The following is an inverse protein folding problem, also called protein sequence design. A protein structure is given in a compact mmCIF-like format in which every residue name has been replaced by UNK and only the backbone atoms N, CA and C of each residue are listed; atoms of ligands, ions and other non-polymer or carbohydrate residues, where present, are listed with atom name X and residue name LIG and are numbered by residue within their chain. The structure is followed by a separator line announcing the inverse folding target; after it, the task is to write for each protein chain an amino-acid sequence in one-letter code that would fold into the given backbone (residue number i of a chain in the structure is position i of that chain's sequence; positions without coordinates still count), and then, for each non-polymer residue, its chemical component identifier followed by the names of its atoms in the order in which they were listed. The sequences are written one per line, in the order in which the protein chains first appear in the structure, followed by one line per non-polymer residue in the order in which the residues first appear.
data_IF_657405950513
#
_entry.id   IF_657405950513
#
_cell.length_a   1.000
_cell.length_b   1.000
_cell.length_c   1.000
_cell.angle_alpha   90.00
_cell.angle_beta   90.00
_cell.angle_gamma   90.00
#
_symmetry.space_group_name_H-M   'P 1'
#
loop_
_entity.id
_entity.type
_entity.pdbx_description
1 polymer ?
#
# COMPACT_ATOMS: atom_id res chain seq x y z
N UNK A 1 -7.84 24.99 41.51
CA UNK A 1 -6.36 24.96 40.41
C UNK A 1 -6.00 24.14 40.19
N UNK A 2 -6.08 23.98 39.34
CA UNK A 2 -5.88 22.66 37.80
C UNK A 2 -4.37 22.62 37.43
N UNK A 3 -3.47 22.08 37.60
CA UNK A 3 -1.98 22.59 37.01
C UNK A 3 -2.32 22.15 35.84
N UNK A 4 -1.75 23.52 35.11
CA UNK A 4 -1.10 23.03 33.14
C UNK A 4 0.30 22.28 33.19
N UNK A 5 0.49 21.12 33.63
CA UNK A 5 2.06 20.77 32.77
C UNK A 5 1.71 21.14 31.44
N UNK A 6 3.15 21.75 31.22
CA UNK A 6 3.51 22.18 29.87
C UNK A 6 4.26 21.08 29.10
N UNK A 7 3.26 20.44 28.62
CA UNK A 7 4.18 19.29 27.28
C UNK A 7 5.35 20.23 26.70
N UNK A 8 6.65 20.61 27.04
CA UNK A 8 7.70 20.84 25.98
C UNK A 8 7.81 19.84 25.04
N UNK A 9 6.90 20.65 23.94
CA UNK A 9 7.12 20.40 22.36
C UNK A 9 8.90 20.26 22.11
N UNK A 10 9.53 18.95 22.67
CA UNK A 10 10.98 19.03 21.47
C UNK A 10 11.48 19.10 20.53
N UNK A 11 11.80 20.35 20.18
CA UNK A 11 11.99 20.55 19.03
C UNK A 11 12.11 19.38 17.80
N UNK A 12 11.51 19.63 16.94
CA UNK A 12 11.49 18.47 15.83
C UNK A 12 13.06 18.55 14.92
N UNK A 13 14.08 17.41 15.57
CA UNK A 13 15.22 17.19 15.28
C UNK A 13 15.26 16.76 13.91
N UNK A 14 16.18 18.09 13.06
CA UNK A 14 16.38 17.85 11.68
C UNK A 14 16.52 16.57 11.08
N UNK A 15 15.63 16.42 9.98
CA UNK A 15 15.45 15.36 9.74
C UNK A 15 16.59 15.59 8.40
N UNK A 16 17.39 14.65 7.75
CA UNK A 16 18.23 14.78 6.72
C UNK A 16 17.72 13.60 5.69
N UNK A 17 18.65 13.66 4.55
CA UNK A 17 18.38 12.99 3.20
C UNK A 17 19.85 12.43 2.65
N UNK A 18 20.04 10.90 2.89
CA UNK A 18 21.05 10.97 1.80
C UNK A 18 20.82 10.64 0.42
N UNK A 19 21.36 10.87 -0.06
CA UNK A 19 20.95 10.46 -1.92
C UNK A 19 22.26 9.47 -2.67
N UNK A 20 22.09 8.52 -3.24
CA UNK A 20 23.24 8.31 -4.04
C UNK A 20 22.35 7.87 -5.77
N UNK A 21 23.22 8.09 -6.78
CA UNK A 21 22.70 7.35 -7.77
C UNK A 21 23.38 6.25 -8.20
N UNK A 22 23.04 5.00 -8.53
CA UNK A 22 23.49 3.73 -8.84
C UNK A 22 22.75 3.01 -10.58
N UNK A 23 23.09 1.90 -10.78
CA UNK A 23 22.34 1.64 -11.38
C UNK A 23 21.15 0.40 -10.95
N UNK A 24 20.21 -0.48 -11.90
CA UNK A 24 19.75 -1.42 -11.44
C UNK A 24 20.17 -2.48 -10.85
N UNK A 25 21.14 -2.85 -11.87
CA UNK A 25 22.10 -4.25 -11.57
C UNK A 25 22.76 -4.34 -10.17
N UNK A 26 22.65 -3.25 -9.66
CA UNK A 26 23.42 -3.11 -8.16
C UNK A 26 22.21 -2.93 -6.76
N UNK A 27 21.02 -2.95 -7.53
CA UNK A 27 19.94 -3.19 -6.25
C UNK A 27 20.00 -4.17 -5.22
N UNK A 28 20.49 -5.04 -5.56
CA UNK A 28 20.35 -6.07 -4.45
C UNK A 28 21.70 -6.24 -3.62
N UNK A 29 22.77 -5.47 -4.25
CA UNK A 29 24.19 -5.08 -3.37
C UNK A 29 23.74 -4.24 -2.61
N UNK A 30 22.53 -3.19 -3.06
CA UNK A 30 22.69 -1.97 -2.11
C UNK A 30 21.63 -2.44 -1.07
N UNK A 31 20.85 -3.38 -1.11
CA UNK A 31 19.62 -3.79 0.07
C UNK A 31 20.49 -4.66 0.87
N UNK A 32 21.96 -5.05 0.53
CA UNK A 32 22.93 -6.12 1.68
C UNK A 32 23.39 -5.14 2.38
N UNK A 33 23.98 -4.06 1.62
CA UNK A 33 24.77 -3.00 2.02
C UNK A 33 23.97 -1.94 3.05
N UNK A 34 23.08 -1.79 2.92
CA UNK A 34 22.28 -0.97 3.56
C UNK A 34 21.15 -1.86 4.57
N UNK A 35 21.47 -3.10 4.80
CA UNK A 35 20.68 -3.96 5.82
C UNK A 35 20.23 -4.02 7.26
N UNK A 36 21.56 -2.80 7.95
CA UNK A 36 21.30 -2.34 8.93
C UNK A 36 20.08 -0.93 9.32
N UNK A 37 19.94 -0.56 8.13
CA UNK A 37 19.26 0.36 7.97
C UNK A 37 17.74 -0.08 7.89
N UNK A 38 16.60 0.64 9.19
CA UNK A 38 15.23 0.60 8.90
C UNK A 38 14.65 0.30 7.40
N UNK A 39 13.96 -0.37 6.65
CA UNK A 39 13.33 -0.68 5.62
C UNK A 39 12.86 0.78 5.59
N UNK A 40 11.79 1.47 6.68
CA UNK A 40 10.84 2.18 6.63
C UNK A 40 11.90 3.65 6.06
N UNK A 41 12.83 3.85 6.38
CA UNK A 41 13.93 4.64 5.77
C UNK A 41 14.64 4.18 4.45
N UNK A 42 14.54 3.27 4.10
CA UNK A 42 15.23 3.47 3.04
C UNK A 42 13.99 3.35 1.59
N UNK A 43 14.58 4.23 0.55
CA UNK A 43 13.81 3.92 -0.95
C UNK A 43 14.60 3.95 -1.70
N UNK A 44 14.36 3.11 -2.59
CA UNK A 44 14.69 3.13 -3.73
C UNK A 44 14.21 3.13 -4.89
N UNK A 45 14.33 4.28 -5.74
CA UNK A 45 13.44 4.59 -6.98
C UNK A 45 14.00 4.06 -8.54
N UNK A 46 13.44 3.41 -9.40
CA UNK A 46 14.18 3.43 -10.75
C UNK A 46 12.60 3.96 -11.82
N UNK A 47 13.64 4.40 -12.73
CA UNK A 47 12.65 5.13 -13.68
C UNK A 47 12.23 4.35 -14.50
N UNK A 48 11.14 3.79 -15.19
CA UNK A 48 10.56 2.42 -16.66
C UNK A 48 11.52 2.33 -17.27
N UNK A 49 12.20 3.83 -18.07
CA UNK A 49 13.07 3.56 -19.24
C UNK A 49 14.40 3.72 -19.07
N UNK A 50 14.72 3.73 -17.41
CA UNK A 50 15.99 4.25 -17.60
C UNK A 50 16.65 2.91 -16.66
N UNK A 51 18.28 2.86 -17.26
CA UNK A 51 19.04 1.39 -15.91
C UNK A 51 19.63 2.22 -14.57
N UNK A 52 19.48 3.27 -14.30
CA UNK A 52 19.69 4.59 -13.05
C UNK A 52 18.37 3.79 -12.19
N UNK A 53 19.60 3.55 -10.71
CA UNK A 53 18.87 3.50 -9.56
C UNK A 53 18.84 4.81 -8.54
N UNK A 54 18.10 5.41 -8.17
CA UNK A 54 18.30 6.72 -7.16
C UNK A 54 18.15 6.04 -5.73
N UNK A 55 18.81 5.76 -4.64
CA UNK A 55 19.08 5.26 -3.26
C UNK A 55 18.65 6.59 -2.26
N UNK A 56 17.77 6.53 -1.55
CA UNK A 56 17.82 7.92 -0.87
C UNK A 56 17.28 6.88 0.59
N UNK A 57 17.98 7.61 1.52
CA UNK A 57 18.06 7.06 3.18
C UNK A 57 17.37 8.60 3.61
N UNK A 58 16.58 8.23 4.88
CA UNK A 58 16.25 9.27 6.07
C UNK A 58 17.01 9.19 7.31
N UNK A 59 17.11 10.12 7.66
CA UNK A 59 17.51 9.72 9.11
C UNK A 59 18.58 11.19 9.80
N UNK A 60 18.66 10.90 11.08
CA UNK A 60 19.74 11.87 12.10
C UNK A 60 20.60 12.11 10.65
N UNK A 61 21.09 13.35 11.22
CA UNK A 61 22.73 13.90 10.52
C UNK A 61 23.31 13.00 10.91
N UNK A 62 23.47 12.32 11.88
CA UNK A 62 24.92 11.23 12.01
C UNK A 62 24.79 9.91 11.26
N UNK A 63 23.58 9.57 11.39
CA UNK A 63 23.10 8.50 10.32
C UNK A 63 23.80 8.38 8.55
N UNK A 64 23.15 9.46 8.45
CA UNK A 64 23.58 10.85 6.93
C UNK A 64 24.99 10.77 6.58
N UNK A 65 25.58 11.65 7.55
CA UNK A 65 27.24 11.06 7.14
C UNK A 65 28.00 10.31 7.29
N UNK A 66 27.30 9.30 8.09
CA UNK A 66 28.48 8.52 8.20
C UNK A 66 27.83 7.32 6.35
N UNK A 67 26.79 7.55 5.97
CA UNK A 67 26.46 6.91 4.75
C UNK A 67 27.21 7.90 3.63
N UNK A 68 27.11 8.99 3.73
CA UNK A 68 28.29 10.24 2.92
C UNK A 68 29.88 9.15 3.20
N UNK A 69 30.24 8.89 4.31
CA UNK A 69 31.63 8.63 4.08
C UNK A 69 32.10 7.26 3.51
N UNK A 70 30.74 6.56 3.85
CA UNK A 70 31.04 5.06 3.63
C UNK A 70 30.74 4.95 2.11
N UNK A 71 29.97 5.75 1.18
CA UNK A 71 29.77 5.32 0.09
C UNK A 71 29.32 6.24 -0.84
N UNK A 72 29.84 7.52 -0.40
CA UNK A 72 29.90 9.07 -1.00
C UNK A 72 28.53 9.28 -1.41
N UNK A 73 27.77 10.27 -2.31
CA UNK A 73 26.68 10.85 -2.26
C UNK A 73 26.45 12.08 -1.98
N UNK A 74 25.48 12.54 -1.54
CA UNK A 74 24.69 13.91 -1.68
C UNK A 74 23.87 13.39 0.01
N UNK A 75 24.35 14.81 1.01
CA UNK A 75 23.40 14.73 1.90
C UNK A 75 22.80 16.15 1.73
N UNK A 76 21.42 16.25 2.56
CA UNK A 76 20.53 17.46 2.16
C UNK A 76 19.86 17.77 3.43
N UNK A 77 20.03 18.61 4.72
CA UNK A 77 19.01 18.93 5.33
C UNK A 77 17.29 18.90 4.84
N UNK A 78 16.54 18.58 5.61
CA UNK A 78 15.17 18.77 5.37
C UNK A 78 14.74 19.64 5.88
N UNK A 79 13.78 20.45 5.59
CA UNK A 79 13.33 21.59 6.57
C UNK A 79 11.75 20.71 7.02
N UNK A 80 11.32 21.09 8.45
CA UNK A 80 10.06 20.33 8.60
C UNK A 80 8.85 20.23 7.61
N UNK A 81 9.03 21.54 6.88
CA UNK A 81 7.65 21.96 6.27
C UNK A 81 7.78 21.12 5.00
N UNK A 82 9.22 21.16 4.24
CA UNK A 82 9.80 19.41 3.54
C UNK A 82 9.09 18.15 3.82
N UNK A 83 9.52 17.96 5.23
CA UNK A 83 9.26 16.94 5.52
C UNK A 83 7.70 16.56 6.08
N UNK A 84 7.08 17.41 6.44
CA UNK A 84 5.56 17.13 6.51
C UNK A 84 4.97 17.56 5.24
N UNK A 85 5.23 18.74 4.25
CA UNK A 85 4.97 18.98 2.78
C UNK A 85 5.64 18.23 1.70
N UNK A 86 6.22 16.79 1.95
CA UNK A 86 6.65 16.24 0.64
C UNK A 86 5.55 16.75 -0.04
N UNK A 87 6.48 16.54 -1.16
CA UNK A 87 6.01 18.01 -2.59
C UNK A 87 4.87 17.31 -2.61
N UNK A 88 3.79 18.76 -2.65
CA UNK A 88 2.38 18.73 -3.42
C UNK A 88 1.83 17.56 -4.53
N UNK A 89 1.92 15.88 -3.91
CA UNK A 89 2.21 14.88 -4.81
C UNK A 89 0.43 15.05 -5.28
N UNK A 90 1.16 15.19 -6.42
CA UNK A 90 0.15 15.31 -7.88
C UNK A 90 -1.06 14.26 -7.36
N UNK A 91 -2.35 14.02 -7.55
CA UNK A 91 -3.35 13.13 -6.66
C UNK A 91 -3.25 11.88 -8.08
N UNK A 92 -3.29 10.88 -7.69
CA UNK A 92 -2.76 9.57 -8.35
C UNK A 92 -4.65 9.44 -9.20
N UNK A 93 -4.27 9.48 -10.20
CA UNK A 93 -5.71 9.01 -11.11
C UNK A 93 -5.27 7.47 -11.29
N UNK A 94 -6.27 7.18 -11.32
CA UNK A 94 -6.97 5.57 -11.24
C UNK A 94 -7.72 4.87 -12.41
N UNK A 95 -7.45 5.27 -13.65
CA UNK A 95 -8.71 4.40 -14.71
C UNK A 95 -9.69 5.53 -14.42
N UNK A 96 -9.08 6.71 -14.42
CA UNK A 96 -10.39 7.94 -13.97
C UNK A 96 -11.43 7.33 -13.59
N UNK A 97 -11.41 6.57 -13.01
CA UNK A 97 -12.74 5.91 -11.73
C UNK A 97 -12.23 6.53 -10.33
N UNK A 98 -11.40 6.67 -10.01
CA UNK A 98 -10.56 6.91 -8.98
C UNK A 98 -9.51 8.17 -8.79
N UNK A 99 -9.45 9.01 -7.60
CA UNK A 99 -8.61 9.85 -7.38
C UNK A 99 -7.79 10.07 -6.25
N UNK A 100 -6.74 9.26 -5.68
CA UNK A 100 -5.85 9.04 -4.88
C UNK A 100 -4.96 10.56 -4.36
N UNK A 101 -5.40 11.12 -2.87
CA UNK A 101 -4.99 11.98 -2.31
C UNK A 101 -4.14 12.32 -1.42
N UNK A 102 -2.64 12.50 -0.82
CA UNK A 102 -2.25 12.24 0.06
C UNK A 102 -2.36 13.82 0.77
N UNK A 103 -2.47 14.88 0.19
CA UNK A 103 -2.71 16.20 1.50
C UNK A 103 -4.13 16.56 1.27
N UNK A 104 -4.33 16.99 2.71
CA UNK A 104 -5.60 17.47 2.63
C UNK A 104 -6.32 18.59 1.89
N UNK A 105 -5.79 19.21 1.04
CA UNK A 105 -5.75 20.62 0.55
C UNK A 105 -6.58 20.58 -1.11
N UNK A 106 -5.76 19.64 -1.31
CA UNK A 106 -5.70 18.85 -3.29
C UNK A 106 -6.99 18.09 -3.08
N UNK A 107 -7.12 17.49 -1.42
CA UNK A 107 -8.29 16.44 -1.64
C UNK A 107 -9.78 17.41 -1.36
N UNK A 108 -9.65 18.39 -0.63
CA UNK A 108 -10.74 19.33 -0.93
C UNK A 108 -10.85 20.33 -1.31
N UNK A 109 -10.09 21.06 -2.41
CA UNK A 109 -10.06 21.44 -3.78
C UNK A 109 -10.78 20.60 -4.80
N UNK A 110 -10.51 19.27 -4.51
CA UNK A 110 -11.33 18.47 -5.56
C UNK A 110 -13.07 18.38 -5.65
N UNK A 111 -13.19 18.62 -6.70
CA UNK A 111 -14.66 18.63 -6.73
C UNK A 111 -15.36 17.36 -6.24
N UNK A 112 -16.19 17.27 -5.35
CA UNK A 112 -16.57 15.88 -4.74
C UNK A 112 -17.46 15.10 -5.30
N UNK A 113 -16.56 14.22 -6.48
CA UNK A 113 -17.19 13.60 -7.12
C UNK A 113 -17.71 12.19 -6.96
N UNK A 114 -17.31 11.86 -5.74
CA UNK A 114 -17.72 10.73 -4.66
C UNK A 114 -16.46 9.28 -5.21
N UNK A 115 -15.70 10.09 -6.18
CA UNK A 115 -14.46 9.42 -6.81
C UNK A 115 -13.30 9.72 -6.00
N UNK A 116 -12.50 10.75 -5.12
CA UNK A 116 -11.54 11.38 -4.46
C UNK A 116 -11.77 10.39 -3.17
N UNK A 117 -10.36 9.77 -2.88
CA UNK A 117 -9.95 8.98 -1.48
C UNK A 117 -8.54 9.98 -0.92
N UNK A 118 -8.99 10.47 0.22
CA UNK A 118 -7.58 10.84 0.74
C UNK A 118 -7.21 9.88 1.56
N UNK A 119 -6.15 9.53 1.99
CA UNK A 119 -5.03 8.73 2.79
C UNK A 119 -3.70 9.90 2.94
N UNK A 120 -3.98 10.33 4.29
CA UNK A 120 -2.86 10.99 4.71
C UNK A 120 -1.52 10.26 4.57
N UNK A 121 -0.21 10.75 4.25
CA UNK A 121 1.42 10.23 4.80
C UNK A 121 1.24 9.79 6.19
N UNK A 122 1.38 8.68 6.56
CA UNK A 122 1.57 8.21 7.23
C UNK A 122 2.16 6.96 7.89
N UNK A 123 2.18 6.04 8.79
CA UNK A 123 2.99 4.89 9.40
C UNK A 123 2.72 3.92 8.34
N UNK A 124 1.29 3.91 8.46
CA UNK A 124 0.79 2.13 8.06
C UNK A 124 0.85 2.28 6.58
N UNK A 125 1.02 1.14 6.04
CA UNK A 125 1.55 0.76 4.70
C UNK A 125 0.53 0.85 3.47
N UNK A 126 0.46 1.83 2.54
CA UNK A 126 -0.94 1.69 1.84
C UNK A 126 -1.13 3.08 1.46
N UNK A 127 0.23 4.18 0.93
CA UNK A 127 -0.59 5.63 0.74
C UNK A 127 -1.05 5.56 -0.91
N UNK A 128 -1.50 4.40 -1.70
CA UNK A 128 -1.68 4.63 -2.39
C UNK A 128 -0.69 4.76 -3.93
N UNK A 129 0.54 5.51 -3.41
CA UNK A 129 1.69 5.76 -4.50
C UNK A 129 2.66 4.56 -4.84
N UNK A 130 2.70 3.45 -3.75
CA UNK A 130 3.58 2.38 -3.92
C UNK A 130 2.67 2.11 -5.00
N UNK A 131 3.12 1.13 -5.94
CA UNK A 131 3.05 0.17 -7.15
C UNK A 131 2.21 -0.96 -6.95
N UNK A 132 2.59 -1.22 -5.99
CA UNK A 132 1.83 -3.09 -5.28
C UNK A 132 0.11 -2.32 -5.36
N UNK A 133 -0.26 -1.36 -4.52
CA UNK A 133 -1.46 -0.68 -3.88
C UNK A 133 -2.40 -0.03 -5.51
N UNK A 134 -1.44 0.73 -5.95
CA UNK A 134 -1.63 1.27 -7.62
C UNK A 134 -2.25 -0.30 -8.38
N UNK A 135 -1.85 -0.80 -8.18
CA UNK A 135 -1.62 -1.57 -9.36
C UNK A 135 -3.19 -2.47 -9.05
N UNK A 136 -3.06 -3.52 -7.84
CA UNK A 136 -4.78 -3.37 -6.69
C UNK A 136 -5.80 -2.44 -7.07
N UNK A 137 -5.63 -1.13 -7.29
CA UNK A 137 -7.00 -0.05 -7.68
C UNK A 137 -7.13 -0.44 -9.07
N UNK A 138 -5.89 -0.22 -10.29
CA UNK A 138 -6.22 -0.63 -11.53
C UNK A 138 -7.31 -1.86 -11.60
N UNK A 139 -6.40 -2.77 -11.15
CA UNK A 139 -7.22 -4.43 -11.25
C UNK A 139 -8.76 -4.37 -10.60
N UNK A 140 -9.15 -3.74 -9.41
CA UNK A 140 -10.45 -3.42 -9.02
C UNK A 140 -11.11 -2.97 -10.30
N UNK A 141 -10.69 -1.63 -10.65
CA UNK A 141 -11.47 -0.99 -11.51
C UNK A 141 -11.57 -1.89 -12.67
N UNK A 142 -10.97 -2.61 -13.31
CA UNK A 142 -10.68 -3.04 -14.63
C UNK A 142 -11.95 -4.33 -14.53
N UNK A 143 -12.31 -4.77 -13.12
CA UNK A 143 -12.95 -5.94 -13.11
C UNK A 143 -14.90 -5.13 -13.15
N UNK A 144 -14.44 -3.85 -12.33
CA UNK A 144 -16.54 -3.39 -12.21
C UNK A 144 -17.03 -3.76 -13.49
N UNK A 145 -17.31 -3.91 -14.37
CA UNK A 145 -17.98 -3.53 -15.70
C UNK A 145 -18.49 -5.77 -15.75
N UNK A 146 -17.67 -6.83 -14.85
CA UNK A 146 -18.24 -7.69 -14.47
C UNK A 146 -19.09 -8.64 -13.42
N UNK A 147 -18.71 -6.93 -12.40
CA UNK A 147 -19.65 -7.46 -10.96
C UNK A 147 -21.01 -7.67 -10.78
N UNK A 148 -21.51 -7.94 -10.16
CA UNK A 148 -23.18 -7.97 -9.98
C UNK A 148 -23.23 -6.40 -9.40
N UNK A 149 -24.81 -6.11 -9.35
CA UNK A 149 -24.93 -4.66 -9.03
C UNK A 149 -24.81 -3.98 -7.44
N UNK A 150 -24.91 -5.90 -6.53
CA UNK A 150 -24.79 -5.75 -5.23
C UNK A 150 -23.48 -6.46 -5.00
N UNK A 151 -22.51 -6.29 -5.26
CA UNK A 151 -20.95 -6.81 -5.29
C UNK A 151 -20.96 -6.62 -3.81
N UNK A 152 -20.00 -7.34 -3.09
CA UNK A 152 -19.03 -7.17 -1.72
C UNK A 152 -17.69 -7.64 -2.43
N UNK A 153 -16.90 -7.21 -1.12
CA UNK A 153 -15.74 -7.45 -1.33
C UNK A 153 -14.96 -7.48 0.65
N UNK A 154 -13.96 -8.20 0.11
CA UNK A 154 -13.38 -8.88 1.56
C UNK A 154 -11.45 -8.28 1.14
N UNK A 155 -11.03 -7.41 2.05
CA UNK A 155 -9.80 -6.57 1.72
C UNK A 155 -9.06 -7.59 3.11
N UNK A 156 -8.05 -8.27 2.56
CA UNK A 156 -7.19 -8.65 3.30
C UNK A 156 -5.89 -8.50 3.32
N UNK A 157 -5.26 -7.75 4.87
CA UNK A 157 -4.34 -7.27 5.48
C UNK A 157 -4.43 -5.41 5.17
N UNK A 158 -5.75 -5.13 5.33
CA UNK A 158 -6.08 -3.30 4.98
C UNK A 158 -5.10 -2.28 5.33
N UNK A 159 -4.17 -2.49 6.56
CA UNK A 159 -3.21 -1.55 6.22
C UNK A 159 -3.86 -0.12 6.80
N UNK A 160 -3.85 1.01 5.33
CA UNK A 160 -4.10 2.19 5.85
C UNK A 160 -5.82 2.07 5.28
N UNK A 161 -6.41 0.74 4.81
CA UNK A 161 -7.69 0.63 4.03
C UNK A 161 -8.37 1.13 2.80
N UNK A 162 -6.89 1.52 2.06
CA UNK A 162 -7.15 2.37 1.43
C UNK A 162 -7.99 1.14 -0.09
N UNK A 163 -7.87 -0.09 -0.01
CA UNK A 163 -7.87 -1.00 -1.10
C UNK A 163 -9.98 -1.02 -0.45
N UNK A 164 -10.20 -1.16 0.34
CA UNK A 164 -11.54 -0.84 1.21
C UNK A 164 -12.41 -0.27 1.00
N UNK A 165 -11.82 1.31 1.18
CA UNK A 165 -12.40 2.42 0.81
C UNK A 165 -12.73 2.72 -0.59
N UNK A 166 -11.44 2.52 -1.11
CA UNK A 166 -11.82 1.87 -2.54
C UNK A 166 -12.84 1.29 -3.40
N UNK A 167 -13.14 0.20 -2.49
CA UNK A 167 -14.13 -0.71 -3.53
C UNK A 167 -15.49 -0.35 -2.86
N UNK A 168 -15.34 0.18 -1.06
CA UNK A 168 -16.80 1.11 -1.10
C UNK A 168 -17.03 2.04 -2.07
N UNK A 169 -16.21 2.93 -2.81
CA UNK A 169 -15.93 4.50 -3.69
C UNK A 169 -16.31 3.74 -4.71
N UNK A 170 -15.88 2.74 -5.60
CA UNK A 170 -16.56 2.03 -6.42
C UNK A 170 -17.92 1.11 -6.35
N UNK A 171 -18.56 1.21 -5.23
CA UNK A 171 -20.36 0.86 -5.44
C UNK A 171 -20.23 -0.56 -4.93
N UNK A 172 -19.27 -0.87 -4.12
CA UNK A 172 -19.48 -2.09 -2.98
C UNK A 172 -20.59 -2.31 -2.17
N UNK A 173 -21.52 -3.00 -2.39
CA UNK A 173 -22.64 -2.90 -1.04
C UNK A 173 -22.09 -3.19 0.22
N UNK A 174 -21.10 -4.18 0.42
CA UNK A 174 -20.41 -4.19 2.17
C UNK A 174 -19.11 -4.71 1.72
N UNK A 175 -18.10 -4.40 2.38
CA UNK A 175 -16.92 -4.29 2.94
C UNK A 175 -16.55 -4.86 3.31
N UNK A 176 -15.60 -6.18 3.98
CA UNK A 176 -15.21 -6.50 5.11
C UNK A 176 -13.67 -6.60 5.05
N UNK A 177 -12.76 -5.80 5.83
CA UNK A 177 -11.32 -5.61 5.94
C UNK A 177 -10.94 -5.62 7.12
N UNK A 178 -9.41 -6.74 7.48
CA UNK A 178 -8.87 -6.53 8.63
C UNK A 178 -7.82 -6.93 8.05
N UNK A 179 -7.17 -6.71 9.57
CA UNK A 179 -5.45 -6.70 9.40
C UNK A 179 -4.97 -7.29 10.55
N UNK A 180 -3.90 -7.76 10.95
CA UNK A 180 -3.28 -8.62 11.98
C UNK A 180 -2.74 -7.26 13.22
N UNK A 181 -2.48 -6.22 12.72
CA UNK A 181 -2.13 -4.98 13.38
C UNK A 181 -3.24 -3.80 13.94
N UNK A 182 -3.59 -4.27 15.33
CA UNK A 182 -4.74 -3.10 15.84
C UNK A 182 -4.14 -1.38 15.38
N UNK A 183 -3.41 -1.37 15.21
CA UNK A 183 -2.88 0.16 14.64
C UNK A 183 -3.16 0.26 13.10
N UNK A 184 -3.09 -0.55 12.60
CA UNK A 184 -3.32 -0.30 10.57
C UNK A 184 -4.85 -0.59 10.84
N UNK A 185 -5.49 -1.24 11.98
CA UNK A 185 -7.39 -1.54 12.18
C UNK A 185 -7.44 0.03 12.30
N UNK A 186 -6.91 1.12 13.74
CA UNK A 186 -7.87 2.17 13.89
C UNK A 186 -6.99 2.77 12.65
N UNK A 187 -6.28 2.83 11.84
CA UNK A 187 -5.89 4.07 11.24
C UNK A 187 -6.77 3.97 10.10
N UNK A 188 -6.90 2.50 9.42
CA UNK A 188 -7.89 1.89 8.53
C UNK A 188 -9.56 2.27 8.88
N UNK A 189 -9.74 2.73 10.05
CA UNK A 189 -11.10 3.20 10.63
C UNK A 189 -11.25 5.02 10.39
N UNK A 190 -9.87 5.45 11.15
CA UNK A 190 -9.78 6.69 10.73
C UNK A 190 -10.05 7.34 9.36
N UNK A 191 -9.19 7.14 8.35
CA UNK A 191 -9.16 6.88 6.88
C UNK A 191 -10.74 6.85 6.28
N UNK A 192 -11.55 5.86 6.91
CA UNK A 192 -12.56 5.45 6.43
C UNK A 192 -13.70 6.80 6.74
N UNK A 193 -13.54 6.86 7.90
CA UNK A 193 -14.36 8.28 8.64
C UNK A 193 -13.30 9.98 7.46
N UNK A 194 -12.56 9.62 7.15
CA UNK A 194 -11.82 11.21 6.76
C UNK A 194 -12.46 10.88 5.08
N UNK A 195 -12.93 9.60 5.01
CA UNK A 195 -13.42 9.54 2.95
C UNK A 195 -14.84 9.19 3.34
N UNK A 196 -15.90 9.71 3.97
CA UNK A 196 -16.67 9.35 4.59
C UNK A 196 -17.50 7.87 4.45
N UNK A 197 -16.93 7.05 4.34
CA UNK A 197 -17.19 5.52 3.90
C UNK A 197 -18.21 5.12 5.12
N UNK A 198 -19.01 4.05 5.36
CA UNK A 198 -20.13 3.59 5.73
C UNK A 198 -20.07 2.44 5.94
N UNK A 199 -19.67 1.85 4.91
CA UNK A 199 -19.98 0.09 4.39
C UNK A 199 -18.74 -0.71 4.59
N UNK A 200 -17.63 -0.34 4.88
CA UNK A 200 -16.49 -1.09 5.64
C UNK A 200 -16.55 -1.62 6.91
N UNK A 201 -16.37 -2.76 7.22
CA UNK A 201 -16.39 -3.21 8.48
C UNK A 201 -14.72 -3.71 8.56
N UNK A 202 -14.35 -3.22 9.50
CA UNK A 202 -13.03 -3.33 10.27
C UNK A 202 -12.58 -4.29 11.01
N UNK A 203 -11.97 -5.22 11.21
CA UNK A 203 -11.76 -6.13 12.17
C UNK A 203 -9.99 -6.43 12.26
N UNK A 204 -9.60 -6.67 13.69
CA UNK A 204 -8.27 -7.44 13.86
C UNK A 204 -8.55 -8.72 13.54
N UNK A 205 -7.74 -9.48 12.93
CA UNK A 205 -7.76 -10.83 12.29
C UNK A 205 -6.84 -11.20 11.66
N UNK A 206 -5.81 -12.25 11.39
CA UNK A 206 -5.28 -12.77 11.25
C UNK A 206 -5.70 -13.77 9.81
N UNK A 207 -4.56 -13.41 8.69
CA UNK A 207 -5.20 -14.13 7.45
C UNK A 207 -5.03 -15.56 7.23
N UNK A 208 -3.80 -16.21 7.68
CA UNK A 208 -3.80 -17.43 8.03
C UNK A 208 -5.11 -18.31 8.81
N UNK A 209 -5.90 -17.33 9.27
CA UNK A 209 -6.67 -17.96 10.08
C UNK A 209 -8.36 -17.77 9.59
N UNK A 210 -8.48 -17.37 8.13
CA UNK A 210 -9.64 -16.10 7.97
C UNK A 210 -10.83 -17.26 8.35
N UNK A 211 -11.48 -16.21 9.75
CA UNK A 211 -12.80 -16.82 10.16
C UNK A 211 -14.07 -16.54 9.92
N UNK A 212 -15.03 -16.08 10.40
CA UNK A 212 -16.29 -16.56 10.26
C UNK A 212 -16.85 -15.05 9.09
N UNK A 213 -16.01 -14.75 7.85
CA UNK A 213 -15.95 -13.92 7.48
C UNK A 213 -17.25 -14.12 6.44
N UNK A 214 -18.29 -13.57 5.90
CA UNK A 214 -19.15 -13.50 4.68
C UNK A 214 -18.34 -14.37 3.20
N UNK A 215 -19.14 -14.99 2.37
CA UNK A 215 -18.34 -15.03 0.90
C UNK A 215 -18.73 -13.90 0.31
N UNK A 216 -17.69 -13.27 -0.61
CA UNK A 216 -17.56 -12.30 -1.51
C UNK A 216 -17.39 -12.41 -3.21
N UNK A 217 -17.59 -11.01 -3.48
CA UNK A 217 -17.37 -11.06 -5.60
C UNK A 217 -16.13 -10.92 -5.23
N UNK A 218 -15.23 -10.34 -4.85
CA UNK A 218 -13.87 -9.84 -4.98
C UNK A 218 -13.31 -10.11 -3.65
N UNK A 219 -12.16 -10.69 -3.88
CA UNK A 219 -11.07 -10.71 -2.17
C UNK A 219 -9.61 -9.60 -3.26
N UNK A 220 -9.07 -8.49 -2.38
CA UNK A 220 -8.60 -7.82 -2.29
C UNK A 220 -6.79 -8.29 -1.26
N UNK A 221 -6.30 -8.84 -1.69
CA UNK A 221 -4.68 -8.92 -0.85
C UNK A 221 -3.59 -8.64 -1.48
N UNK A 222 -2.98 -7.20 -0.80
CA UNK A 222 -2.00 -6.60 -0.89
C UNK A 222 -0.64 -7.06 0.25
N UNK A 223 -0.50 -8.17 -0.12
CA UNK A 223 0.62 -8.91 0.72
C UNK A 223 1.59 -9.64 0.07
N UNK A 224 2.90 -9.71 1.07
CA UNK A 224 3.93 -10.04 0.79
C UNK A 224 4.14 -11.75 0.75
N UNK A 225 5.04 -12.62 -0.58
CA UNK A 225 4.04 -13.86 -0.94
C UNK A 225 4.02 -14.88 -0.10
N UNK A 226 4.67 -14.89 0.99
CA UNK A 226 4.87 -16.10 2.10
C UNK A 226 4.13 -16.05 2.41
N UNK A 227 3.69 -15.00 3.11
CA UNK A 227 1.73 -14.80 3.84
C UNK A 227 0.83 -14.83 2.83
N UNK A 228 0.77 -13.96 1.74
CA UNK A 228 -0.29 -14.42 0.45
C UNK A 228 -0.17 -15.99 0.46
N UNK A 229 0.24 -17.05 0.06
CA UNK A 229 0.68 -18.47 0.16
C UNK A 229 -0.27 -19.19 1.02
N UNK A 230 0.31 -18.59 2.33
CA UNK A 230 -0.07 -19.38 3.86
C UNK A 230 -1.22 -18.78 3.61
N UNK A 231 -2.14 -17.93 3.50
CA UNK A 231 -3.88 -17.37 3.75
C UNK A 231 -4.26 -17.81 2.25
N UNK A 232 -3.89 -18.05 1.10
CA UNK A 232 -5.03 -18.47 0.16
C UNK A 232 -6.04 -19.32 0.19
N UNK A 233 -5.74 -20.63 1.01
CA UNK A 233 -6.50 -21.79 1.15
C UNK A 233 -8.05 -20.98 1.72
N UNK A 234 -7.73 -20.78 3.03
CA UNK A 234 -8.41 -19.76 3.82
C UNK A 234 -9.61 -18.43 3.09
N UNK A 235 -8.64 -17.93 2.33
CA UNK A 235 -9.10 -16.63 1.34
C UNK A 235 -10.16 -17.11 0.29
N UNK A 236 -9.67 -18.04 -0.69
CA UNK A 236 -10.28 -18.85 -1.43
C UNK A 236 -11.23 -19.29 -1.23
N UNK A 237 -11.55 -19.83 -0.24
CA UNK A 237 -13.00 -20.71 0.37
C UNK A 237 -13.96 -19.46 0.58
N UNK A 238 -13.76 -18.26 0.44
CA UNK A 238 -14.50 -16.85 0.79
C UNK A 238 -14.87 -16.17 -0.54
N UNK A 239 -14.17 -17.06 -1.41
CA UNK A 239 -15.06 -16.53 -2.62
C UNK A 239 -16.65 -17.08 -3.69
N UNK A 240 -17.35 -16.41 -3.80
CA UNK A 240 -18.47 -16.91 -4.54
C UNK A 240 -17.94 -17.34 -6.16
N UNK A 241 -18.78 -18.62 -6.81
CA UNK A 241 -18.63 -18.88 -7.98
C UNK A 241 -18.21 -17.59 -8.37
N UNK A 242 -17.20 -17.65 -9.38
CA UNK A 242 -16.87 -16.69 -10.34
C UNK A 242 -16.44 -15.16 -9.77
N UNK A 243 -16.09 -15.02 -8.53
CA UNK A 243 -15.34 -13.99 -8.14
C UNK A 243 -14.21 -13.89 -8.33
N UNK A 244 -13.72 -12.94 -7.89
CA UNK A 244 -12.29 -12.15 -8.30
C UNK A 244 -11.58 -12.39 -7.27
N UNK A 245 -10.46 -12.74 -7.72
CA UNK A 245 -9.31 -12.57 -6.52
C UNK A 245 -7.95 -11.98 -7.12
N UNK A 246 -7.92 -10.47 -6.56
CA UNK A 246 -6.83 -9.35 -6.79
C UNK A 246 -5.72 -9.64 -5.90
N UNK A 247 -4.46 -9.90 -6.47
CA UNK A 247 -3.26 -10.01 -5.33
C UNK A 247 -1.95 -8.70 -5.77
N UNK A 248 -1.45 -8.31 -5.50
CA UNK A 248 0.20 -7.67 -5.29
C UNK A 248 1.27 -8.31 -3.61
N UNK A 249 1.87 -7.05 -4.39
CA UNK A 249 2.92 -7.32 -2.44
C UNK A 249 4.02 -8.58 -2.87
N UNK A 250 3.81 -8.80 -3.78
CA UNK A 250 5.08 -9.84 -4.25
C UNK A 250 6.00 -9.66 -5.82
N UNK A 251 6.84 -10.18 -5.49
CA UNK A 251 8.59 -10.19 -6.37
C UNK A 251 8.17 -10.77 -7.38
N UNK A 252 8.44 -10.24 -8.60
CA UNK A 252 8.51 -10.80 -9.81
C UNK A 252 9.11 -11.92 -9.81
N UNK A 253 10.15 -12.36 -9.22
CA UNK A 253 10.81 -13.44 -8.87
C UNK A 253 10.17 -15.00 -8.17
N UNK A 254 8.82 -14.34 -7.34
CA UNK A 254 7.96 -15.50 -6.54
C UNK A 254 6.72 -15.82 -6.88
N UNK A 255 6.54 -14.60 -8.66
CA UNK A 255 5.32 -14.81 -9.03
C UNK A 255 4.56 -15.63 -9.06
N UNK A 256 5.42 -16.96 -10.05
CA UNK A 256 5.42 -18.24 -10.63
C UNK A 256 4.84 -18.84 -9.08
N UNK A 257 5.61 -19.23 -7.99
CA UNK A 257 5.59 -19.98 -6.38
C UNK A 257 3.78 -19.30 -6.34
N UNK A 258 3.63 -17.87 -6.54
CA UNK A 258 2.34 -17.91 -5.92
C UNK A 258 1.02 -18.26 -7.11
N UNK A 259 1.16 -17.97 -8.13
CA UNK A 259 0.60 -18.50 -8.86
C UNK A 259 0.12 -19.64 -8.82
N UNK A 260 1.16 -20.58 -8.64
CA UNK A 260 0.82 -22.22 -8.40
C UNK A 260 0.15 -22.46 -7.44
N UNK A 261 0.49 -22.05 -5.99
CA UNK A 261 -0.28 -21.70 -4.71
C UNK A 261 -1.82 -21.53 -4.94
N UNK A 262 -1.96 -20.42 -5.89
CA UNK A 262 -3.49 -20.07 -6.18
C UNK A 262 -4.21 -21.10 -6.82
N UNK A 263 -3.65 -21.70 -7.71
CA UNK A 263 -4.32 -22.94 -8.46
C UNK A 263 -4.33 -23.63 -7.93
N UNK A 264 -3.57 -24.39 -7.46
CA UNK A 264 -3.88 -25.46 -6.00
C UNK A 264 -5.21 -24.80 -5.20
N UNK A 265 -4.97 -23.47 -4.85
CA UNK A 265 -6.95 -23.59 -4.15
C UNK A 265 -7.77 -23.52 -5.36
N UNK A 266 -8.16 -24.16 -6.25
CA UNK A 266 -9.15 -24.03 -7.36
C UNK A 266 -9.43 -22.55 -8.38
N UNK A 267 -8.16 -21.58 -7.93
CA UNK A 267 -8.16 -20.44 -8.96
C UNK A 267 -7.64 -20.85 -10.24
N UNK A 268 -8.32 -20.02 -11.29
CA UNK A 268 -7.51 -20.14 -12.87
C UNK A 268 -6.12 -19.74 -12.72
N UNK A 269 -5.51 -19.72 -13.86
CA UNK A 269 -4.58 -19.43 -13.65
C UNK A 269 -4.12 -17.71 -13.90
N UNK A 270 -3.24 -16.94 -13.24
CA UNK A 270 -3.38 -15.90 -12.77
C UNK A 270 -3.33 -14.89 -13.57
N UNK A 271 -3.98 -13.50 -14.46
CA UNK A 271 -3.09 -12.66 -14.98
C UNK A 271 -2.33 -11.86 -14.18
N UNK A 272 -1.18 -11.64 -14.61
CA UNK A 272 -0.18 -11.30 -14.34
C UNK A 272 0.05 -9.88 -14.61
N UNK A 273 0.55 -9.05 -14.08
CA UNK A 273 1.19 -7.49 -14.45
C UNK A 273 2.22 -6.72 -13.91
N UNK A 274 3.42 -6.61 -13.93
CA UNK A 274 5.09 -6.49 -13.53
C UNK A 274 5.04 -5.19 -13.85
N UNK A 275 5.52 -4.58 -12.59
CA UNK A 275 5.46 -3.21 -12.40
C UNK A 275 7.06 -2.95 -11.32
N UNK A 276 7.90 -2.41 -12.30
CA UNK A 276 9.30 -2.75 -11.87
C UNK A 276 9.76 -4.12 -11.29
N UNK A 277 10.17 -4.21 -10.27
CA UNK A 277 10.25 -5.49 -9.39
C UNK A 277 8.88 -6.13 -8.68
N UNK A 278 7.95 -5.68 -9.05
CA UNK A 278 6.64 -5.75 -8.20
C UNK A 278 5.90 -6.23 -9.07
N UNK A 279 5.58 -7.61 -8.94
CA UNK A 279 4.03 -8.25 -9.81
C UNK A 279 2.74 -7.94 -8.67
N UNK A 280 1.64 -7.84 -9.52
CA UNK A 280 0.04 -8.18 -9.31
C UNK A 280 -0.52 -9.20 -10.06
N UNK A 281 -1.40 -9.67 -9.64
CA UNK A 281 -2.26 -10.68 -10.39
C UNK A 281 -3.59 -10.35 -10.31
N UNK A 282 -4.96 -11.13 -11.52
CA UNK A 282 -6.21 -11.22 -10.58
C UNK A 282 -6.00 -13.17 -11.27
N UNK A 283 -7.18 -13.48 -10.85
CA UNK A 283 -7.53 -14.83 -11.10
C UNK A 283 -9.24 -15.19 -10.59
N UNK A 284 -9.80 -15.81 -11.06
CA UNK A 284 -11.45 -16.16 -10.77
C UNK A 284 -10.99 -17.77 -10.32
N UNK A 285 -12.57 -17.94 -9.67
CA UNK A 285 -13.30 -19.36 -9.24
C UNK A 285 -13.39 -19.76 -10.42
#
# INVERSE_FOLDING_TARGET
MVNSQNLVLTSPMAMHRWTRLSTQRMEEDWYARLSHIDPEHLVMLTQPESSALKIQVFGDKKTVEKLVSDFGGKMTQLSPEVWIGGQARASLSIRGRLRVHSDEASFREAANTGRDIFIPAGMAFGTGDHATTATCLRLLCDVLPTLPANWNALDAGTGTGILAIAAEKLGASAVEAFDFDPVCIRVSKENAKANHCRKVAFSVADSRRVGAFQKVDVILANLYSELLIASAPGLVKKLKPGGHFIFSGVLVRQSAEVSAALEKCGLGTPKLIKRGKWCAGICST
#
